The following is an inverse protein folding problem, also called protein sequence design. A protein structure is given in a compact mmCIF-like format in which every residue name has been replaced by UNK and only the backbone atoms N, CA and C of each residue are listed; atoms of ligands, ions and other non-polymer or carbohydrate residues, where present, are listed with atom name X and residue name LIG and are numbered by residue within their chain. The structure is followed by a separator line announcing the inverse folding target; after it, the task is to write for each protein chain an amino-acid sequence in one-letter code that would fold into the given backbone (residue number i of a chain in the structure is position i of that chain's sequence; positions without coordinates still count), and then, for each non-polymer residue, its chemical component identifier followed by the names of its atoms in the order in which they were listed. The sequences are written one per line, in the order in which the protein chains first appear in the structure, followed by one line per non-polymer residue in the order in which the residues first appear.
data_IF_838115928953
#
_entry.id   IF_838115928953
#
_cell.length_a   1.000
_cell.length_b   1.000
_cell.length_c   1.000
_cell.angle_alpha   90.00
_cell.angle_beta   90.00
_cell.angle_gamma   90.00
#
_symmetry.space_group_name_H-M   'P 1'
#
loop_
_entity.id
_entity.type
_entity.pdbx_description
1 polymer ?
#
# COMPACT_ATOMS: atom_id res chain seq x y z
N UNK A 1 3.93 7.63 -8.52
CA UNK A 1 3.96 7.26 -6.88
C UNK A 1 3.42 8.19 -5.64
N UNK A 2 3.14 7.89 -5.06
CA UNK A 2 2.00 8.54 -3.90
C UNK A 2 2.32 7.76 -2.35
N UNK A 3 2.64 8.42 -1.89
CA UNK A 3 2.31 8.49 -0.71
C UNK A 3 1.45 8.40 0.37
N UNK A 4 1.41 7.28 1.09
CA UNK A 4 0.58 6.75 2.25
C UNK A 4 0.59 6.48 3.25
N UNK A 5 -0.32 6.27 3.92
CA UNK A 5 -0.40 5.42 5.19
C UNK A 5 -1.56 4.24 5.49
N UNK A 6 -0.51 3.02 6.03
CA UNK A 6 -1.83 1.67 6.45
C UNK A 6 -2.47 1.70 7.23
N UNK A 7 -3.70 1.81 6.67
CA UNK A 7 -4.82 2.25 8.21
C UNK A 7 -4.96 0.83 8.21
N UNK A 8 -5.74 -0.29 7.70
CA UNK A 8 -5.86 -1.64 7.96
C UNK A 8 -5.16 -2.98 7.44
N UNK A 9 -4.79 -3.59 8.00
CA UNK A 9 -4.74 -5.02 6.90
C UNK A 9 -5.95 -6.11 6.32
N UNK A 10 -6.47 -6.26 5.19
CA UNK A 10 -7.36 -7.28 4.90
C UNK A 10 -7.06 -8.37 4.36
N UNK A 11 -8.10 -9.57 4.75
CA UNK A 11 -8.21 -10.40 3.95
C UNK A 11 -7.33 -10.67 2.30
N UNK A 12 -6.47 -11.56 2.10
CA UNK A 12 -5.85 -11.62 1.09
C UNK A 12 -4.59 -10.69 0.74
N UNK A 13 -3.99 -10.39 1.58
CA UNK A 13 -2.98 -9.86 1.85
C UNK A 13 -3.26 -8.36 0.95
N UNK A 14 -3.78 -7.96 1.09
CA UNK A 14 -4.69 -6.21 0.83
C UNK A 14 -4.52 -5.78 2.12
N UNK A 15 -4.60 -4.20 1.46
CA UNK A 15 -3.85 -3.25 2.70
C UNK A 15 -5.02 -1.85 2.34
N UNK A 16 -5.51 -1.79 3.16
CA UNK A 16 -6.08 -0.02 2.86
C UNK A 16 -4.99 0.64 3.27
N UNK A 17 -5.04 1.32 2.02
CA UNK A 17 -3.92 2.44 2.89
C UNK A 17 -4.95 4.06 2.16
N UNK A 18 -4.18 5.01 3.06
CA UNK A 18 -4.85 6.08 2.94
C UNK A 18 -3.78 7.21 2.26
N UNK A 19 -4.34 7.75 1.42
CA UNK A 19 -3.23 8.35 0.73
C UNK A 19 -3.19 9.65 1.09
N UNK A 20 -2.47 10.58 1.52
CA UNK A 20 -2.11 12.42 1.60
C UNK A 20 -3.59 12.70 0.98
N UNK A 21 -3.79 12.66 0.01
CA UNK A 21 -5.17 13.08 -0.67
C UNK A 21 -6.68 13.35 -0.03
N UNK A 22 -6.15 12.16 0.84
CA UNK A 22 -7.34 11.92 1.49
C UNK A 22 -8.64 10.80 0.85
N UNK A 23 -7.85 9.87 -0.28
CA UNK A 23 -8.72 8.98 -0.93
C UNK A 23 -7.74 7.62 -0.33
N UNK A 24 -8.93 7.10 0.22
CA UNK A 24 -8.65 5.52 0.24
C UNK A 24 -8.68 4.78 -0.80
N UNK A 25 -7.29 3.67 -1.00
CA UNK A 25 -6.98 2.65 -2.00
C UNK A 25 -6.39 1.11 -1.19
N UNK A 26 -6.83 0.45 -2.20
CA UNK A 26 -6.63 -1.14 -1.88
C UNK A 26 -5.04 -1.35 -2.21
N UNK A 27 -4.25 -1.54 -1.81
CA UNK A 27 -3.18 -2.18 -1.79
C UNK A 27 -2.62 -3.61 -1.99
N UNK A 28 -1.99 -4.08 -2.62
CA UNK A 28 -1.27 -5.69 -2.14
C UNK A 28 0.36 -4.96 -2.26
N UNK A 29 0.78 -6.04 -1.86
CA UNK A 29 2.49 -5.57 -1.51
C UNK A 29 3.32 -6.29 -2.81
N UNK A 30 4.12 -6.04 -3.38
CA UNK A 30 5.05 -5.91 -4.38
C UNK A 30 5.40 -7.57 -4.07
N UNK A 31 5.74 -8.75 -5.44
CA UNK A 31 6.41 -9.90 -5.35
C UNK A 31 7.60 -9.41 -4.48
N UNK A 32 8.60 -8.23 -4.52
CA UNK A 32 10.01 -8.22 -4.58
C UNK A 32 9.73 -7.97 -2.68
N UNK A 33 8.50 -7.39 -2.17
CA UNK A 33 8.45 -7.04 -0.89
C UNK A 33 8.22 -8.60 0.01
N UNK A 34 7.35 -9.47 -1.28
CA UNK A 34 6.89 -10.74 -0.26
C UNK A 34 8.08 -11.51 -0.20
N UNK A 35 9.26 -11.60 -1.10
CA UNK A 35 10.85 -12.36 -1.46
C UNK A 35 10.98 -11.44 -0.02
N UNK A 36 11.34 -10.49 0.24
CA UNK A 36 11.97 -9.71 1.09
C UNK A 36 11.47 -9.99 3.04
N UNK A 37 10.55 -10.67 2.46
CA UNK A 37 9.10 -11.12 4.04
C UNK A 37 8.74 -9.44 5.10
N UNK A 38 9.29 -8.55 3.99
CA UNK A 38 8.57 -7.01 4.55
C UNK A 38 7.25 -7.47 5.24
N UNK A 39 6.95 -6.92 6.40
CA UNK A 39 5.69 -6.88 7.30
C UNK A 39 5.14 -5.20 6.95
N UNK A 40 4.15 -5.86 7.20
CA UNK A 40 3.24 -4.25 6.81
C UNK A 40 2.89 -4.06 8.36
N UNK A 41 2.50 -3.09 8.95
CA UNK A 41 1.48 -3.18 9.97
C UNK A 41 0.13 -1.70 10.01
N UNK A 42 -0.53 -1.90 10.42
CA UNK A 42 -1.36 -0.68 10.80
C UNK A 42 -0.49 0.78 10.70
N UNK A 43 -0.49 2.01 10.41
CA UNK A 43 0.04 3.08 10.70
C UNK A 43 1.43 3.37 10.16
N UNK A 44 1.68 2.73 9.27
CA UNK A 44 3.19 2.71 8.55
C UNK A 44 3.24 3.37 7.55
N UNK A 45 4.04 4.26 7.03
CA UNK A 45 3.83 4.88 5.57
C UNK A 45 4.61 4.27 4.78
N UNK A 46 4.02 3.48 3.80
CA UNK A 46 4.48 3.32 2.71
C UNK A 46 4.37 4.27 0.83
N UNK A 47 5.10 3.45 0.23
CA UNK A 47 4.56 4.48 -1.13
C UNK A 47 3.83 3.15 -1.63
N UNK A 48 2.84 3.21 -2.35
CA UNK A 48 1.86 2.90 -3.39
C UNK A 48 1.74 4.08 -4.83
N UNK A 49 2.35 2.77 -5.77
CA UNK A 49 1.87 3.06 -7.63
C UNK A 49 0.28 2.16 -7.37
N UNK A 50 0.06 3.69 -8.35
CA UNK A 50 -1.19 3.44 -8.42
C UNK A 50 -1.67 3.40 -10.27
N UNK A 51 -2.54 2.94 -10.78
CA UNK A 51 -2.41 2.40 -12.15
C UNK A 51 -3.12 3.26 -12.31
N UNK A 52 -2.54 4.43 -13.87
CA UNK A 52 -3.22 5.75 -14.26
C UNK A 52 -5.35 5.23 -14.65
N UNK A 53 -5.77 3.98 -14.92
CA UNK A 53 -6.79 3.60 -14.87
C UNK A 53 -7.83 3.39 -13.70
N UNK A 54 -7.03 3.16 -12.75
CA UNK A 54 -7.72 2.59 -11.28
C UNK A 54 -7.01 3.18 -10.58
N UNK A 55 -7.98 4.46 -9.86
CA UNK A 55 -7.19 4.95 -8.69
C UNK A 55 -7.41 4.75 -7.00
N UNK A 56 -8.07 3.66 -7.67
CA UNK A 56 -8.82 2.44 -6.13
C UNK A 56 -7.84 1.38 -5.63
N UNK A 57 -7.45 0.93 -6.75
CA UNK A 57 -6.01 0.44 -6.66
C UNK A 57 -4.54 0.32 -6.65
N UNK A 58 -4.23 0.25 -5.91
CA UNK A 58 -2.41 0.43 -5.75
C UNK A 58 -1.70 -1.10 -5.50
N UNK A 59 -0.44 -0.86 -6.12
CA UNK A 59 0.71 -1.56 -5.80
C UNK A 59 1.54 -1.01 -4.11
N UNK A 60 1.74 -1.47 -3.57
CA UNK A 60 2.88 -1.08 -2.22
C UNK A 60 4.18 -1.65 -2.69
N UNK A 61 5.03 -0.73 -3.29
CA UNK A 61 6.85 -0.86 -3.46
C UNK A 61 7.39 -0.79 -2.40
N UNK A 62 7.61 0.13 -1.53
CA UNK A 62 8.02 0.75 -0.47
C UNK A 62 7.71 0.73 0.96
N UNK A 63 8.37 0.35 2.10
CA UNK A 63 7.82 0.84 3.33
C UNK A 63 9.04 1.56 3.90
N UNK A 64 8.42 2.83 4.28
CA UNK A 64 9.48 4.09 4.70
C UNK A 64 9.43 2.92 6.21
N UNK A 65 10.52 3.56 6.88
CA UNK A 65 11.11 3.27 8.18
C UNK A 65 10.92 4.34 9.08
#
# INVERSE_FOLDING_TARGET
MMEGTVLEPLPNAMFRVELENGHNVLAHISGKMRMHYIRILPGDKVQVELTPYDLQRGRITYRYK
#
